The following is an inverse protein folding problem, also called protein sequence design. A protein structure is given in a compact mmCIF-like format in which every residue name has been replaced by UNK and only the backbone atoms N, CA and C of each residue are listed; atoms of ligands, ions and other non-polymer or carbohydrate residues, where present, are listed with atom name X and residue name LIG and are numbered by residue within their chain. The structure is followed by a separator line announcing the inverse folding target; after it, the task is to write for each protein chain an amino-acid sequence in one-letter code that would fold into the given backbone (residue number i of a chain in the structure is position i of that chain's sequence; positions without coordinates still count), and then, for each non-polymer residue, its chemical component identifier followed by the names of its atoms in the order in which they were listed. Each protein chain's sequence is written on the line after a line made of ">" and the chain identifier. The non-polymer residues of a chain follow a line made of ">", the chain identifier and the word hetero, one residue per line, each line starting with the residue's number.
data_IF_627633810847
#
_entry.id   IF_627633810847
#
_cell.length_a   1.000
_cell.length_b   1.000
_cell.length_c   1.000
_cell.angle_alpha   90.00
_cell.angle_beta   90.00
_cell.angle_gamma   90.00
#
_symmetry.space_group_name_H-M   'P 1'
#
loop_
_entity.id
_entity.type
_entity.pdbx_description
1 polymer ?
#
# COMPACT_ATOMS: atom_id res chain seq x y z
N UNK A 1 -25.60 -5.67 30.10
CA UNK A 1 -24.59 -6.38 29.47
C UNK A 1 -24.76 -7.16 28.57
N UNK A 2 -23.64 -7.66 27.83
CA UNK A 2 -23.29 -8.53 26.65
C UNK A 2 -23.33 -7.69 25.64
N UNK A 3 -22.69 -7.30 24.51
CA UNK A 3 -21.01 -7.77 24.75
C UNK A 3 -20.45 -7.09 23.59
N UNK A 4 -19.35 -5.99 24.17
CA UNK A 4 -18.57 -5.17 23.60
C UNK A 4 -17.22 -6.05 23.07
N UNK A 5 -17.70 -7.36 22.28
CA UNK A 5 -16.65 -8.03 21.69
C UNK A 5 -17.23 -8.92 20.10
N UNK A 6 -17.62 -8.09 19.43
CA UNK A 6 -16.94 -8.76 17.84
C UNK A 6 -16.33 -7.65 17.32
N UNK A 7 -14.94 -7.28 17.89
CA UNK A 7 -14.15 -6.07 16.76
C UNK A 7 -13.65 -7.57 15.55
N UNK A 8 -14.46 -7.55 14.76
CA UNK A 8 -14.60 -9.13 13.84
C UNK A 8 -14.08 -7.92 12.56
N UNK A 9 -12.67 -7.83 12.43
CA UNK A 9 -12.38 -6.89 10.81
C UNK A 9 -13.53 -7.93 9.83
N UNK A 10 -14.46 -7.13 9.93
CA UNK A 10 -15.15 -7.53 8.51
C UNK A 10 -14.17 -7.49 7.34
N UNK A 11 -14.19 -8.73 7.15
CA UNK A 11 -13.35 -9.38 5.55
C UNK A 11 -14.35 -9.21 4.38
N UNK A 12 -14.48 -7.58 4.00
CA UNK A 12 -15.04 -7.52 3.12
C UNK A 12 -14.31 -8.04 1.61
N UNK A 13 -14.65 -9.17 0.96
CA UNK A 13 -13.96 -9.37 -0.14
C UNK A 13 -14.78 -8.94 -1.45
N UNK A 14 -13.92 -8.14 -2.03
CA UNK A 14 -14.63 -7.43 -3.06
C UNK A 14 -14.92 -8.67 -4.37
N UNK A 15 -15.99 -8.22 -4.58
CA UNK A 15 -16.81 -8.94 -5.66
C UNK A 15 -15.88 -8.61 -7.39
N UNK A 16 -15.35 -7.53 -7.63
CA UNK A 16 -14.27 -6.94 -8.49
C UNK A 16 -13.27 -6.51 -8.30
N UNK A 17 -12.45 -7.26 -7.59
CA UNK A 17 -11.24 -6.71 -7.70
C UNK A 17 -10.93 -5.70 -8.81
N UNK A 18 -10.52 -4.61 -8.39
CA UNK A 18 -9.81 -3.88 -8.55
C UNK A 18 -8.55 -4.16 -9.37
N UNK A 19 -7.67 -3.84 -11.01
CA UNK A 19 -6.89 -3.92 -11.25
C UNK A 19 -5.58 -3.74 -10.45
N UNK A 20 -5.69 -2.98 -9.78
CA UNK A 20 -4.47 -2.06 -9.13
C UNK A 20 -3.89 -3.36 -8.00
N UNK A 21 -4.80 -4.75 -7.32
CA UNK A 21 -4.66 -5.74 -6.82
C UNK A 21 -4.30 -6.76 -7.50
N UNK A 22 -3.61 -6.31 -8.75
CA UNK A 22 -3.09 -7.73 -9.32
C UNK A 22 -1.68 -7.35 -9.03
N UNK A 23 -1.13 -8.97 -8.64
CA UNK A 23 0.01 -9.06 -8.05
C UNK A 23 1.23 -8.09 -8.72
N UNK A 24 0.78 -7.92 -10.44
CA UNK A 24 1.88 -7.47 -11.24
C UNK A 24 1.93 -6.20 -10.83
N UNK A 25 1.10 -5.52 -11.28
CA UNK A 25 0.58 -4.01 -10.82
C UNK A 25 0.90 -3.42 -9.44
N UNK A 26 0.77 -4.05 -8.36
CA UNK A 26 1.18 -4.31 -6.71
C UNK A 26 2.61 -4.14 -7.21
N UNK A 27 3.44 -5.02 -7.65
CA UNK A 27 4.85 -4.62 -7.63
C UNK A 27 5.50 -3.74 -8.52
N UNK A 28 4.96 -3.29 -9.25
CA UNK A 28 5.37 -2.59 -10.48
C UNK A 28 5.01 -0.39 -9.48
N UNK A 29 4.61 -0.75 -8.76
CA UNK A 29 3.69 0.62 -8.05
C UNK A 29 5.07 0.35 -7.24
N UNK A 30 5.42 -0.88 -6.27
CA UNK A 30 6.04 -0.51 -5.20
C UNK A 30 7.58 -0.33 -5.87
N UNK A 31 8.16 -0.63 -6.79
CA UNK A 31 9.41 -0.24 -7.61
C UNK A 31 9.28 1.03 -7.59
N UNK A 32 8.61 1.55 -8.17
CA UNK A 32 8.37 2.82 -8.85
C UNK A 32 8.79 3.78 -7.56
N UNK A 33 7.59 3.07 -6.55
CA UNK A 33 7.32 4.01 -4.98
C UNK A 33 9.41 4.20 -4.52
N UNK A 34 9.83 3.19 -4.74
CA UNK A 34 11.48 2.77 -4.35
C UNK A 34 11.92 3.82 -5.00
N UNK A 35 11.70 4.01 -6.54
CA UNK A 35 12.82 4.64 -6.98
C UNK A 35 12.34 6.08 -6.46
N UNK A 36 11.46 6.56 -6.52
CA UNK A 36 10.95 8.08 -5.91
C UNK A 36 11.54 8.17 -5.00
N UNK A 37 11.79 7.44 -3.52
CA UNK A 37 11.84 7.70 -2.43
C UNK A 37 13.68 7.95 -2.64
N UNK A 38 14.31 6.89 -3.34
CA UNK A 38 15.43 6.85 -3.46
C UNK A 38 16.29 8.46 -3.80
N UNK A 39 15.66 8.59 -4.98
CA UNK A 39 15.83 9.86 -5.99
C UNK A 39 15.62 11.08 -5.12
N UNK A 40 14.65 11.08 -4.19
CA UNK A 40 14.18 12.19 -3.30
C UNK A 40 15.48 12.32 -2.34
N UNK A 41 15.59 11.21 -1.31
CA UNK A 41 17.17 11.40 -0.43
C UNK A 41 18.18 11.50 -1.12
N UNK A 42 18.30 11.11 -2.15
CA UNK A 42 19.46 11.96 -3.21
C UNK A 42 19.79 13.04 -3.32
N UNK A 43 18.81 13.37 -3.99
CA UNK A 43 18.67 14.63 -4.43
C UNK A 43 18.45 16.33 -3.30
N UNK A 44 17.80 15.56 -2.02
CA UNK A 44 17.82 16.47 -1.07
C UNK A 44 19.04 16.47 0.01
N UNK A 45 19.54 15.50 -0.24
CA UNK A 45 20.99 15.18 0.80
C UNK A 45 22.53 15.95 -0.02
N UNK A 46 21.84 15.85 -1.20
CA UNK A 46 22.81 16.69 -2.20
C UNK A 46 23.40 17.88 -2.38
N UNK A 47 21.95 18.68 -1.46
CA UNK A 47 21.50 20.09 -1.88
C UNK A 47 22.19 20.39 -0.30
N UNK A 48 21.85 19.65 0.60
CA UNK A 48 22.75 20.02 2.40
C UNK A 48 24.15 20.56 2.56
#
# INVERSE_FOLDING_TARGET
>A
MINETEETCHRFIDKHPDMTNEPSVLVTFSILYLHIFLLGVLGNSAVL
#
